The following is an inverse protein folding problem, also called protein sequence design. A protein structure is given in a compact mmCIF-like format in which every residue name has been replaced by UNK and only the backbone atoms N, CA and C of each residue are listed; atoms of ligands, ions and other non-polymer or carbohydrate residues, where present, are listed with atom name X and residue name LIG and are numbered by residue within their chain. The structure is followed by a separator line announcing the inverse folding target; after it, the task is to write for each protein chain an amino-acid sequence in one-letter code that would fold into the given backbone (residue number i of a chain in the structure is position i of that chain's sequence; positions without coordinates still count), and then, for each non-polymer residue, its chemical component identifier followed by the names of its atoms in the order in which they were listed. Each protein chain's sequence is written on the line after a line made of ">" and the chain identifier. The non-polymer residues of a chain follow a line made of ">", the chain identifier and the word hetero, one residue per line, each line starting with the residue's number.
data_IF_505629166024
#
_entry.id   IF_505629166024
#
_cell.length_a   1.000
_cell.length_b   1.000
_cell.length_c   1.000
_cell.angle_alpha   90.00
_cell.angle_beta   90.00
_cell.angle_gamma   90.00
#
_symmetry.space_group_name_H-M   'P 1'
#
loop_
_entity.id
_entity.type
_entity.pdbx_description
1 polymer ?
#
# COMPACT_ATOMS: atom_id res chain seq x y z
N UNK A 1 17.81 -23.26 16.99
CA UNK A 1 18.78 -23.73 16.22
C UNK A 1 19.17 -22.39 15.36
N UNK A 2 18.49 -21.59 14.57
CA UNK A 2 19.17 -20.95 13.75
C UNK A 2 19.65 -19.39 14.50
N UNK A 3 19.06 -19.19 15.77
CA UNK A 3 19.29 -18.04 16.49
C UNK A 3 20.12 -17.95 18.03
N UNK A 4 20.70 -19.47 17.57
CA UNK A 4 21.72 -20.22 18.39
C UNK A 4 22.82 -19.81 17.41
N UNK A 5 22.55 -20.24 16.07
CA UNK A 5 24.08 -20.02 15.25
C UNK A 5 24.14 -18.31 15.28
N UNK A 6 23.45 -17.58 15.16
CA UNK A 6 23.33 -16.43 15.05
C UNK A 6 24.55 -15.01 16.31
N UNK A 7 24.21 -16.14 17.13
CA UNK A 7 25.32 -16.06 18.48
C UNK A 7 26.85 -15.74 18.48
N UNK A 8 27.07 -17.04 17.38
CA UNK A 8 28.59 -17.54 16.97
C UNK A 8 28.81 -16.59 15.88
N UNK A 9 28.41 -16.40 15.23
CA UNK A 9 28.82 -16.19 13.01
C UNK A 9 29.24 -14.77 13.50
N UNK A 10 29.26 -13.83 14.52
CA UNK A 10 30.61 -12.92 14.71
C UNK A 10 31.84 -13.28 14.93
N UNK A 11 31.89 -14.16 15.54
CA UNK A 11 33.38 -14.86 16.18
C UNK A 11 33.43 -15.81 14.85
N UNK A 12 32.62 -16.72 14.11
CA UNK A 12 33.17 -17.77 12.84
C UNK A 12 33.84 -16.72 11.85
N UNK A 13 32.95 -15.77 11.38
CA UNK A 13 33.06 -14.59 10.28
C UNK A 13 34.57 -14.34 10.58
N UNK A 14 34.78 -13.73 12.09
CA UNK A 14 36.36 -12.89 12.00
C UNK A 14 37.75 -14.28 12.35
N UNK A 15 37.22 -15.48 11.97
CA UNK A 15 38.37 -16.71 12.50
C UNK A 15 38.60 -17.14 11.10
N UNK A 16 37.36 -16.98 10.15
CA UNK A 16 37.19 -17.85 8.75
C UNK A 16 37.11 -17.27 7.68
N UNK A 17 36.79 -16.14 7.92
CA UNK A 17 36.54 -14.90 6.39
C UNK A 17 37.05 -13.85 6.80
N UNK A 18 38.03 -13.43 8.07
CA UNK A 18 38.79 -12.43 8.74
C UNK A 18 37.76 -11.01 8.37
N UNK A 19 36.79 -11.08 8.26
CA UNK A 19 35.82 -9.59 8.61
C UNK A 19 35.31 -9.56 10.13
N UNK A 20 34.58 -8.88 10.62
CA UNK A 20 33.95 -8.48 11.50
C UNK A 20 32.37 -8.21 10.65
N UNK A 21 31.55 -8.83 11.34
CA UNK A 21 30.11 -8.91 11.29
C UNK A 21 29.20 -8.18 12.30
N UNK A 22 28.85 -7.89 12.69
CA UNK A 22 27.54 -7.46 13.21
C UNK A 22 26.15 -7.74 12.92
N UNK A 23 25.44 -8.31 13.74
CA UNK A 23 24.40 -9.31 13.58
C UNK A 23 23.11 -8.62 13.50
N UNK A 24 22.67 -7.87 13.10
CA UNK A 24 21.00 -7.08 13.81
C UNK A 24 20.06 -7.92 12.55
N UNK A 25 20.03 -9.32 12.64
CA UNK A 25 18.29 -9.74 11.61
C UNK A 25 17.84 -11.28 12.50
N UNK A 26 17.28 -11.66 12.36
CA UNK A 26 16.42 -12.82 12.90
C UNK A 26 16.12 -13.73 11.71
N UNK A 27 15.50 -15.03 12.64
CA UNK A 27 15.04 -16.01 11.72
C UNK A 27 13.65 -15.54 11.03
N UNK A 28 12.86 -14.39 11.58
CA UNK A 28 11.51 -13.74 11.41
C UNK A 28 11.93 -13.28 9.98
N UNK A 29 13.28 -12.38 10.16
CA UNK A 29 13.23 -11.38 8.98
C UNK A 29 13.60 -12.38 7.55
N UNK A 30 14.08 -13.48 7.52
CA UNK A 30 14.23 -14.23 6.08
C UNK A 30 12.72 -14.66 5.64
N UNK A 31 11.75 -15.22 6.67
CA UNK A 31 10.32 -15.38 6.35
C UNK A 31 9.64 -14.17 5.74
N UNK A 32 9.92 -13.35 6.13
CA UNK A 32 9.44 -11.71 5.54
C UNK A 32 9.84 -11.87 4.36
N UNK A 33 10.93 -11.83 3.78
CA UNK A 33 12.12 -11.47 2.71
C UNK A 33 10.79 -12.98 1.87
N UNK A 34 11.34 -13.85 2.29
CA UNK A 34 10.53 -15.08 1.40
C UNK A 34 9.48 -14.74 1.01
N UNK A 35 8.11 -14.45 1.67
CA UNK A 35 6.68 -13.89 1.71
C UNK A 35 6.65 -13.16 1.45
N UNK A 36 7.30 -11.66 1.27
CA UNK A 36 7.44 -10.88 -0.08
C UNK A 36 7.81 -11.37 -1.49
N UNK A 37 8.92 -12.12 -1.13
CA UNK A 37 9.49 -12.35 -2.68
C UNK A 37 8.45 -13.27 -3.12
N UNK A 38 7.29 -14.31 -3.08
CA UNK A 38 6.09 -14.87 -2.99
C UNK A 38 4.84 -14.24 -3.53
N UNK A 39 4.77 -13.18 -2.85
CA UNK A 39 3.55 -12.28 -3.01
C UNK A 39 4.30 -11.16 -4.32
N UNK A 40 5.45 -10.84 -4.41
CA UNK A 40 5.70 -10.37 -5.61
C UNK A 40 5.47 -11.27 -6.92
N UNK A 41 6.06 -12.56 -6.83
CA UNK A 41 5.99 -13.57 -7.85
C UNK A 41 4.51 -13.80 -8.26
N UNK A 42 3.34 -13.24 -7.62
CA UNK A 42 2.16 -13.30 -7.82
C UNK A 42 1.55 -14.61 -7.22
N UNK A 43 2.14 -14.89 -6.17
CA UNK A 43 1.48 -16.24 -5.51
C UNK A 43 0.43 -16.14 -4.38
N UNK A 44 -0.77 -16.45 -4.53
CA UNK A 44 -1.76 -16.19 -3.70
C UNK A 44 -1.91 -15.83 -2.11
N UNK A 45 -2.81 -15.05 -1.86
CA UNK A 45 -2.21 -15.31 0.21
C UNK A 45 -2.55 -16.37 0.40
N UNK A 46 -3.76 -17.46 -0.42
CA UNK A 46 -4.20 -18.80 0.22
C UNK A 46 -3.04 -19.01 0.21
N UNK A 47 -2.29 -19.73 -0.94
CA UNK A 47 -0.96 -20.51 -1.35
C UNK A 47 0.06 -20.23 -0.46
N UNK A 48 0.56 -18.49 -0.36
CA UNK A 48 1.28 -18.03 0.57
C UNK A 48 1.33 -18.87 2.45
N UNK A 49 -0.08 -18.57 2.28
CA UNK A 49 -0.52 -19.55 4.15
C UNK A 49 -0.41 -20.66 3.90
N UNK A 50 -0.65 -21.23 2.98
CA UNK A 50 -0.32 -23.32 3.16
C UNK A 50 1.25 -23.25 2.86
N UNK A 51 1.94 -22.93 2.24
CA UNK A 51 3.14 -22.70 2.11
C UNK A 51 4.22 -22.55 3.68
N UNK A 52 3.53 -21.37 4.18
CA UNK A 52 4.48 -21.25 5.41
C UNK A 52 3.51 -21.74 6.50
N UNK A 53 2.46 -22.82 6.45
CA UNK A 53 2.23 -23.46 7.48
C UNK A 53 0.83 -22.23 8.62
N UNK A 54 0.27 -21.74 8.24
CA UNK A 54 -0.59 -20.63 8.80
C UNK A 54 -1.74 -21.50 8.70
N UNK A 55 -2.57 -21.11 9.83
CA UNK A 55 -3.83 -21.43 10.06
C UNK A 55 -5.00 -20.27 9.73
N UNK A 56 -4.54 -18.82 9.46
CA UNK A 56 -5.16 -17.78 9.32
C UNK A 56 -4.81 -17.14 8.05
N UNK A 57 -5.52 -16.70 7.07
CA UNK A 57 -4.44 -15.98 5.97
C UNK A 57 -4.62 -14.82 6.03
N UNK A 58 -5.24 -13.94 6.88
CA UNK A 58 -5.00 -12.85 7.76
C UNK A 58 -3.59 -12.63 8.54
N UNK A 59 -3.13 -13.47 8.83
CA UNK A 59 -1.73 -13.48 9.34
C UNK A 59 -0.68 -13.48 8.18
N UNK A 60 -0.79 -13.93 6.84
CA UNK A 60 0.14 -13.56 5.48
C UNK A 60 0.08 -12.20 5.86
N UNK A 61 -0.62 -11.40 5.45
CA UNK A 61 -0.61 -9.98 5.37
C UNK A 61 0.52 -9.25 6.05
N UNK A 62 0.80 -9.18 7.54
CA UNK A 62 1.88 -9.23 8.05
C UNK A 62 3.32 -9.50 8.05
N UNK A 63 3.21 -10.71 6.69
CA UNK A 63 4.72 -10.61 6.20
C UNK A 63 5.22 -10.04 4.68
N UNK A 64 4.10 -9.33 4.70
CA UNK A 64 4.21 -8.86 3.17
C UNK A 64 4.31 -7.79 2.90
N UNK A 65 5.68 -7.34 2.77
CA UNK A 65 6.46 -6.12 2.95
C UNK A 65 7.17 -5.24 1.36
N UNK A 66 6.67 -4.71 0.50
CA UNK A 66 6.26 -4.30 -0.76
C UNK A 66 7.15 -2.86 -0.26
N UNK A 67 8.01 -2.78 -0.83
CA UNK A 67 8.49 -1.39 -0.41
C UNK A 67 7.53 0.14 -1.16
N UNK A 68 7.83 1.16 -0.52
CA UNK A 68 7.35 1.93 -1.01
C UNK A 68 7.18 2.41 -2.26
N UNK A 69 8.81 2.41 -2.80
CA UNK A 69 9.32 2.96 -4.25
C UNK A 69 8.51 1.76 -5.13
N UNK A 70 8.23 0.40 -4.93
CA UNK A 70 7.85 -0.49 -5.79
C UNK A 70 6.39 -0.65 -6.00
N UNK A 71 5.59 0.15 -4.77
CA UNK A 71 3.78 0.58 -4.74
C UNK A 71 3.83 1.52 -5.35
N UNK A 72 5.01 2.49 -5.69
CA UNK A 72 4.88 3.80 -6.59
C UNK A 72 5.04 3.16 -7.99
N UNK A 73 5.87 2.17 -8.28
CA UNK A 73 5.35 1.62 -9.51
C UNK A 73 4.89 1.55 -10.06
N UNK A 74 3.89 0.70 -9.41
CA UNK A 74 3.20 -0.83 -9.94
C UNK A 74 1.72 0.59 -10.07
N UNK A 75 1.74 1.75 -9.20
CA UNK A 75 0.72 2.43 -9.80
C UNK A 75 0.87 3.35 -10.83
N UNK A 76 2.07 3.85 -11.02
CA UNK A 76 2.79 4.03 -12.49
C UNK A 76 2.20 3.68 -13.58
N UNK A 77 2.78 2.44 -13.64
CA UNK A 77 2.60 1.48 -14.78
C UNK A 77 0.88 1.42 -14.83
N UNK A 78 0.14 0.89 -13.70
CA UNK A 78 -1.41 0.79 -13.88
C UNK A 78 -2.07 1.81 -14.72
N UNK A 79 -1.40 3.40 -13.72
CA UNK A 79 -1.53 4.72 -14.51
C UNK A 79 -1.84 4.20 -16.27
N UNK A 80 -0.80 3.71 -16.25
CA UNK A 80 -0.11 4.03 -18.00
C UNK A 80 -0.93 2.92 -18.89
N UNK A 81 -1.07 1.72 -18.27
CA UNK A 81 -1.90 0.76 -18.89
C UNK A 81 -4.05 1.40 -18.98
N UNK A 82 -3.89 2.01 -17.91
CA UNK A 82 -5.38 2.77 -17.99
C UNK A 82 -6.03 1.86 -16.97
N UNK A 83 -5.79 1.53 -15.96
CA UNK A 83 -6.41 0.64 -15.14
C UNK A 83 -7.11 1.47 -14.28
N UNK A 84 -6.68 2.54 -13.74
CA UNK A 84 -6.27 3.50 -12.66
C UNK A 84 -7.23 4.94 -13.59
N UNK A 85 -8.12 5.41 -12.76
CA UNK A 85 -8.78 6.17 -13.15
C UNK A 85 -8.94 7.61 -11.87
N UNK A 86 -9.00 8.75 -11.84
CA UNK A 86 -8.54 10.02 -11.19
C UNK A 86 -8.22 11.25 -12.03
N UNK A 87 -8.30 12.33 -11.40
CA UNK A 87 -7.97 13.71 -12.43
C UNK A 87 -6.57 13.50 -13.03
N UNK A 88 -5.56 13.19 -12.07
CA UNK A 88 -3.83 12.34 -12.24
C UNK A 88 -3.40 11.99 -14.07
N UNK A 89 -4.97 10.99 -14.23
CA UNK A 89 -4.39 9.56 -15.12
C UNK A 89 -5.76 10.35 -16.33
N UNK A 90 -6.44 11.27 -16.05
CA UNK A 90 -7.37 12.14 -17.20
C UNK A 90 -5.57 13.39 -17.77
N UNK A 91 -5.03 13.67 -16.74
CA UNK A 91 -4.31 14.81 -17.40
C UNK A 91 -2.83 14.16 -18.33
N UNK A 92 -2.89 12.87 -17.68
CA UNK A 92 -1.50 11.88 -18.71
C UNK A 92 -1.83 11.98 -19.86
N UNK A 93 -3.27 11.86 -20.17
CA UNK A 93 -3.58 11.42 -21.59
C UNK A 93 -3.45 12.46 -22.74
N UNK A 94 -3.72 13.73 -22.32
CA UNK A 94 -3.23 15.05 -23.23
C UNK A 94 -1.74 15.92 -23.17
N UNK A 95 -0.60 14.53 -22.50
CA UNK A 95 0.93 15.21 -22.18
C UNK A 95 1.39 14.30 -23.46
N UNK A 96 2.46 14.71 -23.78
CA UNK A 96 3.47 14.42 -25.04
C UNK A 96 3.79 12.65 -24.05
N UNK A 97 4.17 11.97 -24.89
CA UNK A 97 4.79 10.15 -24.16
C UNK A 97 5.64 10.33 -23.73
N UNK A 98 6.98 11.00 -24.23
CA UNK A 98 7.87 11.32 -23.82
C UNK A 98 8.41 11.91 -22.24
N UNK A 99 7.25 12.80 -22.02
CA UNK A 99 7.73 13.28 -20.35
C UNK A 99 6.77 12.84 -19.76
N UNK A 100 5.39 11.71 -19.71
CA UNK A 100 4.88 11.20 -18.94
C UNK A 100 5.39 10.48 -17.72
N UNK A 101 6.69 9.85 -17.96
CA UNK A 101 7.11 9.17 -17.35
C UNK A 101 7.70 10.01 -16.02
N UNK A 102 8.42 11.31 -16.57
CA UNK A 102 8.65 12.26 -15.50
C UNK A 102 7.45 13.05 -14.69
N UNK A 103 6.92 13.02 -15.23
CA UNK A 103 5.67 13.40 -14.44
C UNK A 103 5.25 12.60 -13.75
N UNK A 104 4.78 11.70 -13.41
CA UNK A 104 4.36 10.08 -12.77
C UNK A 104 5.45 10.02 -11.72
N UNK A 105 6.64 9.73 -11.96
CA UNK A 105 8.05 9.72 -11.25
C UNK A 105 8.19 11.27 -10.30
N UNK A 106 7.91 12.48 -10.80
CA UNK A 106 7.86 13.65 -9.85
C UNK A 106 6.12 13.35 -9.13
N UNK A 107 5.06 13.44 -9.53
CA UNK A 107 3.70 13.21 -8.58
C UNK A 107 3.75 12.04 -7.64
N UNK A 108 4.14 10.86 -7.97
CA UNK A 108 3.89 9.56 -7.58
C UNK A 108 5.19 9.18 -6.83
N UNK A 109 5.67 9.48 -5.08
CA UNK A 109 6.77 9.15 -4.63
C UNK A 109 6.11 8.60 -3.64
N UNK A 110 5.11 8.43 -3.01
CA UNK A 110 4.39 7.92 -2.19
C UNK A 110 2.71 7.43 -2.59
N UNK A 111 2.41 6.09 -1.94
CA UNK A 111 1.26 5.60 -2.37
C UNK A 111 0.31 5.21 -0.90
N UNK A 112 -0.31 6.00 -0.70
CA UNK A 112 -1.31 5.73 0.80
C UNK A 112 -2.52 4.99 0.05
N UNK A 113 -2.89 3.25 0.49
CA UNK A 113 -3.98 3.12 0.40
C UNK A 113 -5.20 3.86 1.62
N UNK A 114 -6.50 4.14 1.12
CA UNK A 114 -7.29 4.68 2.20
C UNK A 114 -8.40 3.77 1.62
N UNK A 115 -8.50 2.62 1.64
CA UNK A 115 -9.92 2.01 1.66
C UNK A 115 -10.41 1.81 0.10
N UNK A 116 -11.26 2.95 0.14
CA UNK A 116 -12.03 2.92 -1.18
C UNK A 116 -11.29 3.67 -2.56
N UNK A 117 -10.12 3.88 -2.59
CA UNK A 117 -8.94 4.46 -3.27
C UNK A 117 -7.63 4.45 -2.88
N UNK A 118 -6.99 5.31 -3.75
CA UNK A 118 -5.45 5.40 -3.55
C UNK A 118 -4.81 7.42 -3.58
N UNK A 119 -4.50 7.00 -2.55
CA UNK A 119 -3.94 8.97 -2.39
C UNK A 119 -2.30 8.72 -2.75
N UNK A 120 -2.21 9.63 -3.97
CA UNK A 120 -0.64 10.03 -4.29
C UNK A 120 -0.20 11.43 -3.59
N UNK A 121 -0.85 12.39 -2.65
CA UNK A 121 -0.59 12.95 -1.85
C UNK A 121 0.59 12.86 -1.50
N UNK A 122 1.75 14.51 -1.85
CA UNK A 122 2.73 14.29 -0.95
C UNK A 122 3.42 14.90 0.19
N UNK A 123 2.56 14.47 1.62
CA UNK A 123 2.83 14.83 2.91
C UNK A 123 3.79 14.96 3.30
N UNK A 124 5.27 15.35 2.68
CA UNK A 124 6.18 15.62 2.55
C UNK A 124 6.16 16.94 2.31
N UNK A 125 5.66 17.37 1.53
CA UNK A 125 5.71 18.66 1.37
C UNK A 125 4.63 19.49 1.80
N UNK A 126 3.36 19.07 1.96
CA UNK A 126 2.40 19.86 2.37
C UNK A 126 1.38 19.02 3.21
N UNK A 127 0.37 19.22 4.01
CA UNK A 127 -0.53 18.73 4.77
C UNK A 127 -1.60 18.74 4.10
N UNK A 128 -2.60 17.42 4.08
CA UNK A 128 -3.68 17.15 3.78
C UNK A 128 -4.70 18.40 3.36
N UNK A 129 -5.18 19.48 2.80
CA UNK A 129 -5.80 20.05 3.21
C UNK A 129 -7.79 19.72 3.27
N UNK A 130 -7.98 18.44 2.40
CA UNK A 130 -9.28 17.32 2.44
C UNK A 130 -9.55 16.50 3.17
N UNK A 131 -8.87 17.01 4.16
CA UNK A 131 -8.64 15.32 5.54
C UNK A 131 -10.17 14.81 5.31
N UNK A 132 -9.90 13.19 5.46
CA UNK A 132 -11.23 12.97 5.27
C UNK A 132 -12.20 12.58 3.94
N UNK A 133 -12.28 14.05 3.39
CA UNK A 133 -12.98 13.77 1.84
C UNK A 133 -12.28 13.13 0.52
N UNK A 134 -11.47 12.37 0.83
CA UNK A 134 -10.45 11.65 -0.34
C UNK A 134 -11.57 11.70 -1.98
N UNK A 135 -13.00 11.19 -1.57
CA UNK A 135 -13.53 10.45 -2.81
C UNK A 135 -14.55 11.63 -3.18
N UNK A 136 -14.49 12.74 -2.98
CA UNK A 136 -15.21 13.54 -2.42
C UNK A 136 -15.07 14.43 -4.14
N UNK A 137 -13.79 15.20 -4.10
CA UNK A 137 -13.39 16.17 -5.16
C UNK A 137 -11.52 16.46 -4.71
N UNK A 138 -11.08 14.74 -4.53
CA UNK A 138 -9.73 15.75 -4.51
C UNK A 138 -8.78 15.31 -5.68
N UNK A 139 -7.65 16.03 -6.09
CA UNK A 139 -7.01 16.05 -7.26
C UNK A 139 -5.96 14.59 -6.84
N UNK A 140 -5.51 14.21 -5.98
CA UNK A 140 -4.17 13.52 -5.65
C UNK A 140 -5.25 12.11 -5.12
N UNK A 141 -6.48 11.68 -5.35
CA UNK A 141 -7.14 10.48 -5.32
C UNK A 141 -7.40 10.01 -6.75
N UNK A 142 -6.86 9.22 -6.97
CA UNK A 142 -7.05 7.66 -7.59
C UNK A 142 -7.55 6.62 -7.35
N UNK A 143 -8.38 5.88 -8.32
CA UNK A 143 -9.55 4.42 -8.15
C UNK A 143 -8.96 3.61 -9.29
N UNK A 144 -9.00 2.12 -8.73
CA UNK A 144 -8.76 1.18 -9.48
C UNK A 144 -9.89 0.70 -9.84
N UNK A 145 -9.97 0.71 -11.83
CA UNK A 145 -11.10 0.32 -12.18
C UNK A 145 -11.34 -1.52 -11.75
N UNK A 146 -12.70 -1.04 -11.99
CA UNK A 146 -13.33 -2.72 -11.77
C UNK A 146 -12.93 -3.62 -10.00
N UNK A 147 -12.23 -2.82 -9.03
CA UNK A 147 -12.04 -3.24 -8.09
C UNK A 147 -13.45 -3.30 -6.80
N UNK A 148 -13.88 -4.64 -6.96
CA UNK A 148 -15.22 -4.77 -5.89
C UNK A 148 -15.20 -4.71 -4.72
N UNK A 149 -14.02 -5.27 -4.03
CA UNK A 149 -13.57 -4.73 -2.83
C UNK A 149 -13.80 -3.15 -2.36
N UNK A 150 -13.03 -2.07 -3.31
CA UNK A 150 -13.39 -0.96 -3.00
C UNK A 150 -14.51 -0.53 -3.33
N UNK A 151 -15.18 -0.31 -4.19
CA UNK A 151 -16.17 -0.18 -4.61
C UNK A 151 -17.40 -0.83 -3.49
N UNK A 152 -17.17 -2.01 -2.79
CA UNK A 152 -18.13 -2.46 -1.40
C UNK A 152 -17.47 -1.56 -0.48
N UNK A 153 -16.37 -0.98 -0.42
CA UNK A 153 -15.88 -0.19 0.95
C UNK A 153 -16.74 1.35 0.55
N UNK A 154 -16.91 1.82 -0.89
CA UNK A 154 -17.33 2.95 -1.05
C UNK A 154 -19.26 2.85 -0.45
N UNK A 155 -19.56 1.72 -0.76
CA UNK A 155 -21.00 1.37 -0.69
C UNK A 155 -21.08 1.86 0.75
N UNK A 156 -20.31 1.01 1.95
CA UNK A 156 -20.11 0.44 3.33
C UNK A 156 -20.02 2.76 4.01
N UNK A 157 -19.31 3.45 2.72
CA UNK A 157 -18.63 4.47 3.68
C UNK A 157 -20.02 5.47 2.85
N UNK A 158 -20.58 5.33 2.39
CA UNK A 158 -21.71 6.39 1.71
C UNK A 158 -22.96 5.58 2.71
N UNK A 159 -23.25 4.10 3.00
CA UNK A 159 -24.35 4.24 4.31
C UNK A 159 -23.94 4.47 5.01
N UNK A 160 -22.75 4.66 6.01
CA UNK A 160 -22.58 5.39 7.20
C UNK A 160 -22.87 6.76 7.17
N UNK A 161 -22.25 7.43 6.17
CA UNK A 161 -22.10 8.60 6.13
C UNK A 161 -23.96 9.64 5.99
N UNK A 162 -24.63 8.38 4.94
CA UNK A 162 -26.47 8.64 5.39
C UNK A 162 -26.76 8.75 6.14
N UNK A 163 -26.69 7.57 7.07
CA UNK A 163 -27.10 7.81 8.69
C UNK A 163 -26.70 9.08 9.33
N UNK A 164 -25.38 9.21 9.01
CA UNK A 164 -24.65 9.88 9.85
C UNK A 164 -25.47 11.47 9.80
N UNK A 165 -26.03 11.60 8.72
CA UNK A 165 -26.80 12.74 7.89
C UNK A 165 -28.26 12.45 8.27
N UNK A 166 -28.61 11.98 8.43
CA UNK A 166 -30.02 11.42 8.71
C UNK A 166 -30.04 11.68 10.83
N UNK A 167 -29.01 11.34 11.21
CA UNK A 167 -28.76 11.80 12.45
C UNK A 167 -28.74 13.21 12.89
N UNK A 168 -28.01 13.68 12.30
CA UNK A 168 -27.77 15.24 12.30
C UNK A 168 -28.99 16.32 12.00
N UNK A 169 -29.66 15.88 10.85
CA UNK A 169 -30.67 16.30 10.96
C UNK A 169 -32.12 15.83 11.81
N UNK A 170 -32.02 14.90 12.40
CA UNK A 170 -33.38 14.77 13.66
C UNK A 170 -32.90 15.56 14.64
N UNK A 171 -31.15 15.74 15.24
CA UNK A 171 -31.09 16.72 15.92
C UNK A 171 -31.27 17.88 16.06
N UNK A 172 -30.95 18.50 14.50
CA UNK A 172 -31.35 20.13 14.45
C UNK A 172 -32.71 20.13 14.48
N UNK A 173 -33.53 19.26 14.22
CA UNK A 173 -34.96 19.19 14.75
C UNK A 173 -35.25 19.23 15.80
N UNK A 174 -34.92 18.91 17.17
CA UNK A 174 -35.32 18.28 18.32
C UNK A 174 -34.59 19.91 19.39
N UNK A 175 -33.87 20.38 18.53
CA UNK A 175 -33.53 21.32 19.55
C UNK A 175 -34.24 23.03 18.89
N UNK A 176 -35.46 22.56 18.75
CA UNK A 176 -36.57 23.27 18.07
C UNK A 176 -37.95 23.28 19.21
#
# INVERSE_FOLDING_TARGET
>A
MFTTFLRYFPALAAEYASSSIEVDFTSHHFRHTLNTLLDEGGLSDLLQTEWFGRTNPRDTKAYQHTSREKRALMLREDIKKGLVGGLLAEQLKVVPVEVQDAILKARIQAVHDVGTGICVHNFSQTPCERHLQCSADCKDYVWVKDDKGRLDEQKRQYALTALARKNAEKQLSSNK
#
